data_IF_242295699022
#
_entry.id   IF_242295699022
#
_cell.length_a   1.000
_cell.length_b   1.000
_cell.length_c   1.000
_cell.angle_alpha   90.00
_cell.angle_beta   90.00
_cell.angle_gamma   90.00
#
_symmetry.space_group_name_H-M   'P 1'
#
loop_
_entity.id
_entity.type
_entity.pdbx_description
1 polymer ?
#
# COMPACT_ATOMS: atom_id res chain seq x y z
N UNK A 1 19.87 -19.61 -21.22
CA UNK A 1 18.26 -20.97 -21.05
C UNK A 1 17.75 -19.99 -20.10
N UNK A 2 16.64 -19.72 -20.67
CA UNK A 2 15.74 -18.51 -19.92
C UNK A 2 14.68 -19.57 -18.67
N UNK A 3 15.70 -19.97 -17.54
CA UNK A 3 14.07 -20.60 -16.74
C UNK A 3 13.03 -19.81 -16.73
N UNK A 4 11.91 -20.37 -17.27
CA UNK A 4 11.05 -20.29 -17.67
C UNK A 4 9.77 -20.34 -16.04
N UNK A 5 9.69 -19.06 -15.25
CA UNK A 5 9.10 -19.26 -13.93
C UNK A 5 7.90 -20.05 -14.01
N UNK A 6 7.66 -21.07 -12.89
CA UNK A 6 6.03 -21.82 -13.62
C UNK A 6 4.79 -20.73 -13.05
N UNK A 7 3.55 -20.99 -13.14
CA UNK A 7 2.64 -20.36 -12.99
C UNK A 7 2.46 -19.72 -11.50
N UNK A 8 2.92 -21.14 -10.88
CA UNK A 8 2.84 -20.93 -9.64
C UNK A 8 3.30 -19.90 -8.69
N UNK A 9 5.03 -19.99 -9.28
CA UNK A 9 5.74 -19.45 -8.17
C UNK A 9 5.64 -17.78 -8.83
N UNK A 10 4.99 -17.72 -10.38
CA UNK A 10 4.58 -15.81 -10.65
C UNK A 10 4.06 -15.52 -9.93
N UNK A 11 2.74 -16.05 -9.57
CA UNK A 11 1.56 -15.27 -8.82
C UNK A 11 2.32 -15.96 -7.54
N UNK A 12 3.07 -16.45 -6.49
CA UNK A 12 3.28 -16.27 -5.36
C UNK A 12 4.37 -14.99 -5.21
N UNK A 13 5.30 -14.80 -6.32
CA UNK A 13 5.97 -13.70 -6.17
C UNK A 13 5.50 -12.34 -6.44
N UNK A 14 4.41 -12.26 -7.39
CA UNK A 14 3.68 -11.39 -7.56
C UNK A 14 2.64 -10.55 -5.83
N UNK A 15 2.15 -11.73 -4.99
CA UNK A 15 1.69 -11.10 -3.50
C UNK A 15 3.13 -10.85 -2.73
N UNK A 16 3.94 -11.75 -2.49
CA UNK A 16 4.88 -10.98 -2.22
C UNK A 16 5.47 -9.32 -2.10
N UNK A 17 5.64 -9.06 -3.70
CA UNK A 17 5.91 -8.01 -4.40
C UNK A 17 5.13 -7.03 -3.57
N UNK A 18 3.87 -7.35 -3.81
CA UNK A 18 2.46 -6.59 -3.47
C UNK A 18 2.49 -6.41 -1.80
N UNK A 19 3.09 -7.58 -0.95
CA UNK A 19 3.71 -7.17 0.38
C UNK A 19 4.50 -6.12 0.61
N UNK A 20 5.71 -5.84 0.07
CA UNK A 20 6.92 -5.32 0.36
C UNK A 20 6.78 -3.74 -0.22
N UNK A 21 5.75 -3.73 -1.69
CA UNK A 21 5.33 -2.81 -1.63
C UNK A 21 4.41 -2.16 -0.80
N UNK A 22 3.59 -2.95 -0.07
CA UNK A 22 2.45 -2.18 1.06
C UNK A 22 3.04 -1.61 2.11
N UNK A 23 4.49 -2.27 2.62
CA UNK A 23 5.62 -1.82 3.85
C UNK A 23 6.08 -0.72 3.55
N UNK A 24 6.46 -0.87 1.88
CA UNK A 24 7.44 0.62 1.83
C UNK A 24 6.34 1.78 1.47
N UNK A 25 5.22 1.66 1.12
CA UNK A 25 4.13 2.76 1.31
C UNK A 25 4.00 3.08 2.94
N UNK A 26 3.92 2.19 3.87
CA UNK A 26 3.79 2.70 5.24
C UNK A 26 5.13 3.22 5.71
N UNK A 27 6.41 2.87 5.48
CA UNK A 27 7.52 3.52 5.59
C UNK A 27 7.53 5.10 4.98
N UNK A 28 7.21 5.36 3.56
CA UNK A 28 7.31 6.44 3.23
C UNK A 28 6.00 7.27 4.23
N UNK A 29 5.06 6.49 4.39
CA UNK A 29 4.25 7.63 5.58
C UNK A 29 4.62 7.46 6.86
N UNK A 30 5.58 7.41 7.09
CA UNK A 30 6.37 7.51 8.80
C UNK A 30 6.34 6.86 9.78
N UNK A 31 6.12 4.90 9.27
CA UNK A 31 6.06 3.89 10.01
C UNK A 31 7.61 3.87 10.53
N UNK A 32 8.91 4.19 9.82
CA UNK A 32 10.15 3.89 9.96
C UNK A 32 10.53 5.49 11.29
N UNK A 33 9.61 6.02 11.61
CA UNK A 33 9.95 7.30 12.39
C UNK A 33 9.56 7.25 14.00
N UNK A 34 9.95 7.00 14.52
CA UNK A 34 9.42 7.31 16.03
C UNK A 34 10.33 8.04 16.97
N UNK A 35 10.10 9.37 17.00
CA UNK A 35 10.91 10.60 17.60
C UNK A 35 10.65 10.24 19.62
N UNK A 36 9.62 9.93 19.66
CA UNK A 36 9.19 9.05 21.00
C UNK A 36 10.44 8.04 21.59
N UNK A 37 10.64 7.69 22.49
CA UNK A 37 11.43 6.27 22.70
C UNK A 37 10.12 5.48 24.08
N UNK A 38 9.01 6.31 24.25
CA UNK A 38 8.57 5.75 24.87
C UNK A 38 6.97 4.71 24.27
N UNK A 39 6.75 3.17 24.55
CA UNK A 39 5.91 2.49 24.13
C UNK A 39 4.32 2.92 23.74
N UNK A 40 3.73 3.88 24.18
CA UNK A 40 2.88 4.54 24.09
C UNK A 40 2.96 6.01 23.10
N UNK A 41 4.62 6.38 22.29
CA UNK A 41 4.64 7.41 21.62
C UNK A 41 4.82 5.99 20.40
N UNK A 42 5.65 5.14 20.28
CA UNK A 42 5.27 3.72 19.53
C UNK A 42 3.95 3.73 18.63
N UNK A 43 3.54 2.89 19.86
CA UNK A 43 1.66 2.53 19.38
C UNK A 43 1.41 3.77 18.47
N UNK A 44 1.30 5.07 18.72
CA UNK A 44 1.13 5.95 18.36
C UNK A 44 1.14 6.32 17.16
N UNK A 45 2.15 6.26 16.91
CA UNK A 45 3.17 6.28 15.58
C UNK A 45 2.78 5.54 14.81
N UNK A 46 2.90 4.00 14.88
CA UNK A 46 2.60 2.62 14.20
C UNK A 46 0.70 3.04 13.61
N UNK A 47 -0.03 3.53 14.82
CA UNK A 47 -1.40 3.77 14.40
C UNK A 47 -1.37 5.24 13.07
N UNK A 48 -0.67 5.83 13.61
CA UNK A 48 -1.00 7.41 12.70
C UNK A 48 -0.29 7.02 10.90
N UNK A 49 0.66 6.06 11.05
CA UNK A 49 1.42 5.25 9.86
C UNK A 49 0.08 4.52 8.90
N UNK A 50 -0.30 3.69 9.92
CA UNK A 50 -1.20 3.18 9.32
C UNK A 50 -2.66 3.43 8.77
N UNK A 51 -3.18 4.62 9.99
CA UNK A 51 -3.77 5.21 9.36
C UNK A 51 -4.19 6.34 8.03
N UNK A 52 -3.22 6.69 8.14
CA UNK A 52 -2.64 7.79 6.60
C UNK A 52 -2.68 6.84 5.48
N UNK A 53 -2.02 5.77 5.24
CA UNK A 53 -1.68 4.63 4.74
C UNK A 53 -3.37 4.15 3.76
N UNK A 54 -4.25 3.76 4.88
CA UNK A 54 -5.55 3.08 4.53
C UNK A 54 -6.44 4.87 3.83
N UNK A 55 -6.38 6.23 4.53
CA UNK A 55 -6.83 6.96 3.68
C UNK A 55 -6.22 7.04 2.22
N UNK A 56 -4.79 7.00 2.17
CA UNK A 56 -4.69 7.32 0.83
C UNK A 56 -4.98 6.28 -0.15
N UNK A 57 -5.64 5.00 0.36
CA UNK A 57 -5.89 3.96 -0.69
C UNK A 57 -7.60 3.93 -0.77
N UNK A 58 -8.29 4.61 0.52
CA UNK A 58 -9.91 5.44 -0.18
C UNK A 58 -9.70 6.58 -0.93
N UNK A 59 -8.50 7.34 -0.85
CA UNK A 59 -8.95 8.32 -2.08
C UNK A 59 -8.00 7.86 -3.53
N UNK A 60 -7.53 7.14 -3.19
CA UNK A 60 -6.78 6.46 -5.01
C UNK A 60 -8.57 5.52 -5.21
N UNK A 61 -8.93 4.94 -4.37
CA UNK A 61 -10.37 4.43 -5.20
C UNK A 61 -11.17 5.35 -5.28
N UNK A 62 -11.54 6.34 -4.79
CA UNK A 62 -12.56 7.56 -5.23
C UNK A 62 -12.12 7.84 -6.59
N UNK A 63 -10.93 8.19 -6.49
CA UNK A 63 -10.45 9.20 -7.54
C UNK A 63 -10.68 7.67 -9.07
N UNK A 64 -10.56 6.65 -9.07
CA UNK A 64 -10.77 5.86 -9.74
C UNK A 64 -11.78 5.30 -9.92
N UNK A 65 -13.27 5.45 -9.41
CA UNK A 65 -14.35 5.35 -9.11
C UNK A 65 -15.01 6.57 -9.91
N UNK A 66 -14.35 8.17 -9.90
CA UNK A 66 -14.54 9.12 -10.74
C UNK A 66 -14.52 9.20 -11.91
N UNK A 67 -13.24 8.63 -12.16
CA UNK A 67 -12.79 8.66 -13.88
C UNK A 67 -13.10 7.27 -14.41
N UNK A 68 -13.77 6.21 -13.73
CA UNK A 68 -14.79 5.27 -14.28
C UNK A 68 -15.81 5.14 -14.69
N UNK A 69 -16.72 6.54 -13.83
CA UNK A 69 -17.97 7.16 -14.36
C UNK A 69 -17.91 7.94 -15.75
N UNK A 70 -16.97 8.94 -15.66
CA UNK A 70 -16.23 9.74 -16.45
C UNK A 70 -16.43 9.34 -18.02
N UNK A 71 -15.93 7.97 -18.04
CA UNK A 71 -15.52 6.97 -19.56
C UNK A 71 -16.98 7.07 -19.63
N UNK A 72 -17.72 6.18 -18.53
CA UNK A 72 -19.18 6.05 -19.15
C UNK A 72 -20.08 6.98 -19.69
N UNK A 73 -19.72 8.28 -19.09
CA UNK A 73 -20.32 9.19 -19.55
C UNK A 73 -20.48 9.96 -20.87
N UNK A 74 -18.72 9.72 -21.12
CA UNK A 74 -18.27 10.12 -22.64
C UNK A 74 -18.78 9.12 -23.42
N UNK A 75 -18.91 7.86 -23.51
CA UNK A 75 -19.40 6.51 -24.13
C UNK A 75 -20.47 6.39 -24.71
#
# INVERSE_FOLDING_TARGET
>A
MAMSWTIRFKKLKNKHNAIGSNINELEHWGLNRCPDRTRKGFDCYVALAVTVHKLHKIGRELQAQGMAKEIKQAA
#
